data_IF_699199573818
#
_entry.id   IF_699199573818
#
_cell.length_a   1.000
_cell.length_b   1.000
_cell.length_c   1.000
_cell.angle_alpha   90.00
_cell.angle_beta   90.00
_cell.angle_gamma   90.00
#
_symmetry.space_group_name_H-M   'P 1'
#
loop_
_entity.id
_entity.type
_entity.pdbx_description
1 polymer ?
#
# COMPACT_ATOMS: atom_id res chain seq x y z
N UNK A 1 -9.19 17.70 7.11
CA UNK A 1 -9.21 18.97 6.38
C UNK A 1 -8.58 20.21 6.08
N UNK A 2 -7.32 20.14 7.20
CA UNK A 2 -7.02 21.54 8.25
C UNK A 2 -5.73 21.19 7.35
N UNK A 3 -5.00 20.46 7.58
CA UNK A 3 -3.06 20.20 7.56
C UNK A 3 -2.69 19.95 6.17
N UNK A 4 -3.47 20.26 4.67
CA UNK A 4 -2.93 20.20 3.44
C UNK A 4 -2.65 18.52 3.08
N UNK A 5 -3.09 17.80 3.97
CA UNK A 5 -2.41 16.44 3.50
C UNK A 5 -4.44 15.56 2.43
N UNK A 6 -4.18 16.55 1.43
CA UNK A 6 -5.09 16.16 0.65
C UNK A 6 -5.76 14.65 0.09
N UNK A 7 -4.39 13.69 -0.23
CA UNK A 7 -3.82 12.57 -0.59
C UNK A 7 -4.42 11.46 1.04
N UNK A 8 -3.77 11.81 1.87
CA UNK A 8 -4.30 11.49 3.06
C UNK A 8 -6.01 11.20 3.50
N UNK A 9 -6.50 12.72 3.47
CA UNK A 9 -7.82 12.38 3.22
C UNK A 9 -8.29 11.82 2.25
N UNK A 10 -8.44 11.61 0.80
CA UNK A 10 -8.70 10.71 -0.08
C UNK A 10 -9.12 9.69 0.34
N UNK A 11 -7.61 8.68 0.99
CA UNK A 11 -7.24 7.42 1.11
C UNK A 11 -8.48 7.11 2.50
N UNK A 12 -8.90 7.91 3.54
CA UNK A 12 -9.79 7.63 3.99
C UNK A 12 -11.30 8.15 3.65
N UNK A 13 -11.65 8.52 2.48
CA UNK A 13 -13.08 9.03 2.19
C UNK A 13 -12.79 7.84 1.32
N UNK A 14 -12.15 7.40 0.78
CA UNK A 14 -11.95 5.74 -0.17
C UNK A 14 -12.11 4.74 0.55
N UNK A 15 -12.16 4.78 1.75
CA UNK A 15 -12.54 3.47 2.92
C UNK A 15 -14.29 2.84 2.70
N UNK A 16 -15.07 4.31 2.16
CA UNK A 16 -16.42 3.75 1.96
C UNK A 16 -17.02 4.86 0.89
N UNK A 17 -16.50 4.66 -0.47
CA UNK A 17 -16.69 5.53 -1.09
C UNK A 17 -18.21 5.45 -1.92
N UNK A 18 -18.80 4.78 -1.62
CA UNK A 18 -20.32 5.20 -1.93
C UNK A 18 -21.15 5.61 -1.05
N UNK A 19 -20.36 5.81 0.71
CA UNK A 19 -21.29 6.57 1.43
C UNK A 19 -21.50 8.00 1.20
N UNK A 20 -22.43 8.59 1.08
CA UNK A 20 -22.70 9.82 1.00
C UNK A 20 -21.73 11.09 1.62
N UNK A 21 -21.31 10.89 2.74
CA UNK A 21 -20.72 12.20 3.18
C UNK A 21 -19.22 11.48 2.81
N UNK A 22 -19.00 10.45 2.12
CA UNK A 22 -17.21 10.72 1.46
C UNK A 22 -17.50 10.89 0.15
N UNK A 23 -18.74 10.81 -0.67
CA UNK A 23 -18.77 11.41 -1.75
C UNK A 23 -18.93 12.91 -1.70
N UNK A 24 -19.77 13.37 -0.51
CA UNK A 24 -19.64 15.09 -0.65
C UNK A 24 -18.37 15.57 -0.28
N UNK A 25 -17.56 15.08 0.50
CA UNK A 25 -16.39 15.41 1.26
C UNK A 25 -15.39 15.10 0.08
N UNK A 26 -15.25 14.29 -0.92
CA UNK A 26 -14.35 14.47 -1.72
C UNK A 26 -14.87 15.07 -3.00
N UNK A 27 -15.88 15.81 -3.27
CA UNK A 27 -16.02 16.75 -3.95
C UNK A 27 -15.46 18.20 -3.61
N UNK A 28 -15.28 18.12 -2.30
CA UNK A 28 -14.77 19.43 -1.57
C UNK A 28 -13.66 19.55 -1.62
N UNK A 29 -12.56 18.07 -1.89
CA UNK A 29 -11.09 18.46 -1.94
C UNK A 29 -10.70 18.23 -3.38
N UNK A 30 -11.86 18.03 -4.60
CA UNK A 30 -11.67 17.52 -5.60
C UNK A 30 -10.46 18.51 -6.46
N UNK A 31 -10.55 19.82 -6.40
CA UNK A 31 -9.74 20.79 -7.02
C UNK A 31 -8.33 21.02 -5.82
N UNK A 32 -7.92 20.60 -5.13
CA UNK A 32 -7.07 20.54 -4.18
C UNK A 32 -6.70 19.26 -4.70
N UNK A 33 -6.75 17.80 -4.84
CA UNK A 33 -6.37 17.10 -5.41
C UNK A 33 -5.67 16.82 -6.68
N UNK A 34 -6.43 17.82 -7.85
CA UNK A 34 -6.20 17.64 -8.80
C UNK A 34 -5.27 18.98 -9.09
N UNK A 35 -4.76 19.97 -8.39
CA UNK A 35 -3.79 20.82 -8.36
C UNK A 35 -2.84 20.34 -7.65
N UNK A 36 -2.72 19.15 -7.10
CA UNK A 36 -1.23 18.66 -6.66
C UNK A 36 -0.12 18.43 -7.51
N UNK A 37 1.47 18.45 -7.42
CA UNK A 37 2.02 18.22 -8.72
C UNK A 37 1.81 16.34 -9.08
N UNK A 38 2.07 16.40 -10.23
CA UNK A 38 2.34 14.61 -10.56
C UNK A 38 3.30 14.52 -9.44
N UNK A 39 3.17 13.20 -9.24
CA UNK A 39 4.70 12.56 -8.88
C UNK A 39 5.61 12.26 -9.33
N UNK A 40 7.16 12.39 -9.34
CA UNK A 40 8.43 12.75 -9.93
C UNK A 40 8.91 11.41 -10.38
N UNK A 41 8.57 10.19 -9.39
CA UNK A 41 8.50 8.68 -9.71
C UNK A 41 7.81 8.04 -8.84
N UNK A 42 8.01 6.65 -9.10
CA UNK A 42 7.09 5.53 -7.83
C UNK A 42 7.28 5.48 -6.72
N UNK A 43 8.52 6.43 -6.55
CA UNK A 43 8.90 6.42 -5.17
C UNK A 43 7.46 7.27 -3.93
N UNK A 44 7.55 7.03 -3.23
CA UNK A 44 6.48 7.59 -1.88
C UNK A 44 5.83 6.15 -1.67
N UNK A 45 4.51 6.88 -0.53
CA UNK A 45 3.76 5.94 0.28
C UNK A 45 2.89 6.11 -0.26
N UNK A 46 1.91 4.58 0.23
CA UNK A 46 0.85 4.09 -0.40
C UNK A 46 -0.10 3.49 0.42
N UNK A 47 -1.24 3.65 0.78
CA UNK A 47 -1.67 2.83 1.69
C UNK A 47 -2.91 2.05 1.36
N UNK A 48 -3.28 0.26 1.98
CA UNK A 48 -4.34 -0.31 1.81
C UNK A 48 -4.94 -0.03 3.09
N UNK A 49 -6.47 -0.10 3.29
CA UNK A 49 -7.36 -0.18 4.82
C UNK A 49 -7.00 -1.36 5.27
N UNK A 50 -6.40 -1.76 6.56
CA UNK A 50 -6.71 -2.86 6.98
C UNK A 50 -7.77 -3.19 8.18
N UNK A 51 -8.39 -1.80 8.28
CA UNK A 51 -9.41 -2.01 9.48
C UNK A 51 -8.95 -1.26 11.01
N UNK A 52 -9.83 -1.49 11.69
CA UNK A 52 -9.63 -0.43 13.28
C UNK A 52 -8.99 0.86 13.20
N UNK A 53 -9.14 1.89 11.83
CA UNK A 53 -8.42 2.65 11.62
C UNK A 53 -6.63 2.65 11.38
N UNK A 54 -6.07 1.57 10.80
CA UNK A 54 -4.75 1.08 10.29
C UNK A 54 -4.86 0.59 9.10
N UNK A 55 -3.76 1.14 8.50
CA UNK A 55 -3.10 0.86 6.84
C UNK A 55 -2.11 -0.15 6.99
N UNK A 56 -2.46 -1.05 6.12
CA UNK A 56 -1.33 -1.83 5.65
C UNK A 56 -0.31 -0.57 4.43
N UNK A 57 0.71 -1.00 4.92
CA UNK A 57 1.71 0.47 4.21
C UNK A 57 2.68 -0.18 3.07
N UNK A 58 2.73 0.38 2.06
CA UNK A 58 3.88 0.16 1.12
C UNK A 58 4.70 1.55 0.85
N UNK A 59 6.00 1.35 1.24
CA UNK A 59 6.61 2.52 1.57
C UNK A 59 7.74 2.33 -0.27
N UNK A 60 7.98 3.14 -0.89
CA UNK A 60 8.61 2.88 -2.29
C UNK A 60 9.85 3.97 -2.13
N UNK A 61 11.50 3.92 -1.82
CA UNK A 61 12.57 4.83 -2.46
C UNK A 61 13.04 4.74 -3.21
N UNK A 62 13.85 5.38 -3.98
CA UNK A 62 14.56 5.32 -5.26
C UNK A 62 15.72 4.48 -4.51
N UNK A 63 16.63 3.59 -5.50
CA UNK A 63 17.62 3.44 -5.02
C UNK A 63 19.12 3.99 -6.29
N UNK A 64 19.77 3.93 -5.99
CA UNK A 64 21.12 4.82 -6.75
C UNK A 64 20.78 4.30 -8.27
N UNK A 65 20.58 2.80 -8.05
CA UNK A 65 20.73 2.25 -9.64
C UNK A 65 19.69 2.86 -10.64
N UNK A 66 19.71 2.72 -11.80
CA UNK A 66 18.33 3.37 -12.50
C UNK A 66 17.16 2.23 -12.33
N UNK A 67 16.09 2.31 -12.48
CA UNK A 67 14.69 1.68 -12.51
C UNK A 67 14.70 0.58 -11.37
N UNK A 68 15.65 0.96 -10.10
CA UNK A 68 15.53 0.17 -9.13
C UNK A 68 14.86 1.01 -8.15
N UNK A 69 14.18 0.10 -6.77
CA UNK A 69 13.70 1.03 -5.79
C UNK A 69 13.52 -0.34 -4.77
N UNK A 70 13.77 0.21 -3.72
CA UNK A 70 13.34 -0.21 -2.40
C UNK A 70 12.15 -0.19 -2.01
N UNK A 71 11.21 -1.44 -1.76
CA UNK A 71 10.06 -1.44 -1.72
C UNK A 71 9.96 -1.91 0.14
N UNK A 72 9.71 -1.57 1.03
CA UNK A 72 9.26 -1.93 2.44
C UNK A 72 7.73 -1.93 2.09
N UNK A 73 7.64 -2.79 3.18
CA UNK A 73 6.45 -3.60 3.35
C UNK A 73 5.77 -3.32 4.79
N UNK A 74 4.27 -3.00 5.53
CA UNK A 74 3.85 -3.62 6.83
C UNK A 74 2.49 -3.62 6.56
N UNK A 75 2.26 -4.91 6.55
CA UNK A 75 0.95 -5.16 6.52
C UNK A 75 0.55 -5.68 8.30
N UNK A 76 -1.21 -5.29 7.99
CA UNK A 76 -1.91 -5.38 9.67
C UNK A 76 -2.94 -6.51 9.29
N UNK A 77 -3.25 -7.72 10.36
CA UNK A 77 -4.79 -8.69 9.79
C UNK A 77 -4.98 -8.20 11.57
N UNK A 78 -6.27 -7.47 11.73
CA UNK A 78 -7.30 -7.55 13.02
C UNK A 78 -8.26 -8.83 12.98
N UNK A 79 -7.80 -9.89 13.66
CA UNK A 79 -8.82 -11.04 14.10
C UNK A 79 -9.85 -10.45 15.30
N UNK A 80 -10.74 -11.37 15.23
CA UNK A 80 -11.79 -11.09 16.52
C UNK A 80 -11.74 -10.45 17.21
N UNK A 81 -10.42 -10.72 18.20
CA UNK A 81 -9.96 -9.93 19.28
C UNK A 81 -8.71 -9.06 18.57
N UNK A 82 -8.56 -8.84 17.71
CA UNK A 82 -7.04 -8.03 17.50
C UNK A 82 -7.28 -6.55 18.10
N UNK A 83 -8.29 -5.80 18.51
CA UNK A 83 -8.34 -4.47 19.50
C UNK A 83 -7.73 -4.90 20.63
N UNK A 84 -7.64 -6.03 21.24
CA UNK A 84 -7.48 -6.67 22.95
C UNK A 84 -6.16 -6.88 22.60
N UNK A 85 -5.57 -7.70 21.83
CA UNK A 85 -4.57 -9.03 21.47
C UNK A 85 -3.29 -7.74 20.64
N UNK A 86 -3.74 -7.05 20.09
CA UNK A 86 -3.00 -7.11 18.41
C UNK A 86 -3.20 -7.48 17.86
N UNK A 87 -3.02 -7.11 16.09
CA UNK A 87 -2.99 -7.59 14.82
C UNK A 87 -1.91 -8.80 14.82
N UNK A 88 -2.38 -9.61 13.98
CA UNK A 88 -1.16 -9.74 13.16
C UNK A 88 -0.19 -9.31 12.21
N UNK A 89 1.07 -9.05 12.51
CA UNK A 89 2.16 -8.13 11.07
C UNK A 89 2.76 -9.32 10.36
N UNK A 90 3.25 -8.58 9.18
CA UNK A 90 3.82 -8.97 8.16
C UNK A 90 4.52 -7.92 8.04
N UNK A 91 6.20 -8.34 7.32
CA UNK A 91 6.89 -6.89 6.51
C UNK A 91 7.80 -8.18 6.04
N UNK A 92 8.09 -7.05 4.57
CA UNK A 92 9.60 -7.12 3.89
C UNK A 92 10.32 -5.72 3.82
N UNK A 93 11.12 -6.12 3.11
CA UNK A 93 12.24 -4.96 2.68
C UNK A 93 12.94 -5.54 1.97
N UNK A 94 12.43 -5.57 0.31
CA UNK A 94 13.48 -5.81 -0.56
C UNK A 94 13.05 -5.28 -1.73
N UNK A 95 14.37 -5.24 -2.92
CA UNK A 95 14.70 -4.23 -3.69
C UNK A 95 14.11 -5.11 -5.28
N UNK A 96 13.27 -4.02 -6.53
CA UNK A 96 12.74 -4.72 -7.43
C UNK A 96 13.39 -4.10 -8.40
N UNK A 97 13.85 -4.04 -9.42
CA UNK A 97 13.59 -3.56 -11.14
C UNK A 97 12.27 -3.32 -11.08
N UNK A 98 11.70 -1.98 -11.63
CA UNK A 98 10.54 -1.72 -12.05
C UNK A 98 10.83 -1.49 -13.76
N UNK A 99 9.87 -2.16 -14.39
CA UNK A 99 9.92 -1.95 -16.20
C UNK A 99 8.63 -2.01 -16.75
N UNK A 100 8.19 -0.58 -17.23
CA UNK A 100 6.78 -0.36 -17.75
C UNK A 100 5.63 -0.43 -16.70
N UNK A 101 5.69 0.62 -15.10
CA UNK A 101 5.08 0.49 -13.93
C UNK A 101 4.81 -1.17 -13.36
N UNK A 102 5.90 -2.24 -13.90
CA UNK A 102 5.65 -3.35 -13.14
C UNK A 102 6.58 -3.82 -13.00
N UNK A 103 6.54 -4.90 -11.23
CA UNK A 103 7.64 -5.14 -10.62
C UNK A 103 7.15 -6.53 -10.09
N UNK A 104 8.47 -7.23 -9.46
CA UNK A 104 7.82 -8.20 -8.69
C UNK A 104 9.17 -8.03 -7.15
N UNK A 105 8.36 -8.47 -6.22
CA UNK A 105 9.09 -8.53 -4.76
C UNK A 105 9.19 -10.35 -4.85
N UNK A 106 9.99 -10.93 -4.57
CA UNK A 106 10.68 -12.04 -4.91
C UNK A 106 10.73 -12.36 -3.05
N UNK A 107 10.43 -12.61 -2.47
CA UNK A 107 10.59 -13.53 -0.98
C UNK A 107 10.95 -14.69 -0.82
N UNK A 108 11.70 -15.01 -0.18
CA UNK A 108 13.06 -16.33 -0.57
C UNK A 108 13.98 -16.21 0.93
N UNK A 109 13.46 -17.01 1.68
CA UNK A 109 13.65 -17.26 2.89
C UNK A 109 14.18 -18.68 3.23
N UNK A 110 14.81 -18.96 3.61
CA UNK A 110 14.74 -20.46 3.76
C UNK A 110 14.12 -21.61 3.04
N UNK A 111 13.81 -22.82 3.53
CA UNK A 111 13.17 -24.03 2.70
C UNK A 111 12.02 -23.55 2.25
N UNK A 112 10.87 -23.00 3.16
CA UNK A 112 9.42 -23.05 3.20
C UNK A 112 9.40 -21.23 2.76
N UNK A 113 9.63 -20.46 2.81
CA UNK A 113 9.60 -19.05 2.58
C UNK A 113 9.50 -19.09 1.03
N UNK A 114 8.68 -19.18 0.43
CA UNK A 114 8.94 -18.61 -1.64
C UNK A 114 7.43 -18.01 -1.77
N UNK A 115 7.97 -16.96 -1.96
CA UNK A 115 6.69 -16.03 -2.84
C UNK A 115 6.35 -15.39 -3.71
N UNK A 116 5.74 -14.62 -4.56
CA UNK A 116 5.68 -13.58 -5.48
C UNK A 116 4.88 -12.61 -5.32
N UNK A 117 5.16 -11.26 -5.05
CA UNK A 117 4.64 -10.49 -4.73
C UNK A 117 4.43 -9.47 -6.72
N UNK A 118 3.33 -9.82 -7.61
CA UNK A 118 3.29 -8.88 -8.55
C UNK A 118 3.03 -7.09 -7.98
N UNK A 119 3.52 -5.83 -8.57
CA UNK A 119 3.54 -4.65 -8.50
C UNK A 119 2.71 -4.15 -9.48
N UNK A 120 1.70 -4.15 -9.76
CA UNK A 120 1.66 -2.43 -10.73
C UNK A 120 0.92 -1.53 -10.61
N UNK A 121 1.80 -0.20 -10.43
CA UNK A 121 2.23 0.98 -10.48
C UNK A 121 1.30 2.13 -11.33
N UNK A 122 0.70 2.62 -11.24
CA UNK A 122 -0.15 4.22 -11.22
C UNK A 122 0.59 5.13 -10.72
N UNK A 123 0.37 6.29 -11.50
CA UNK A 123 0.40 7.86 -11.10
C UNK A 123 -0.12 7.55 -9.52
N UNK A 124 -1.29 7.07 -9.53
CA UNK A 124 -1.50 7.73 -8.19
C UNK A 124 -2.20 6.06 -7.09
N UNK A 125 -1.44 5.41 -7.56
CA UNK A 125 -2.16 3.87 -6.40
C UNK A 125 -0.88 2.52 -6.79
N UNK A 126 -0.76 1.41 -6.21
CA UNK A 126 -0.29 0.27 -6.41
C UNK A 126 -1.24 -0.75 -6.67
N UNK A 127 -1.18 -1.39 -7.46
CA UNK A 127 -1.88 -3.18 -7.31
C UNK A 127 -0.92 -4.02 -7.06
N UNK A 128 -1.37 -4.70 -6.14
CA UNK A 128 -0.36 -6.14 -5.88
C UNK A 128 -1.10 -7.11 -5.65
N UNK A 129 -0.79 -8.17 -6.03
CA UNK A 129 -0.80 -9.15 -5.70
C UNK A 129 0.00 -10.46 -6.08
N UNK A 130 -0.57 -12.02 -4.97
CA UNK A 130 0.46 -12.36 -4.75
C UNK A 130 0.28 -13.86 -5.26
N UNK A 131 1.15 -14.41 -5.39
CA UNK A 131 0.97 -15.94 -6.07
C UNK A 131 0.87 -16.81 -4.83
N UNK A 132 1.13 -16.98 -3.86
CA UNK A 132 1.48 -17.99 -3.17
C UNK A 132 1.38 -17.24 -1.62
N UNK A 133 0.34 -16.59 -0.94
CA UNK A 133 0.17 -15.56 -0.09
C UNK A 133 0.32 -16.58 1.27
N UNK A 134 -0.14 -18.01 1.36
CA UNK A 134 0.70 -18.93 2.48
C UNK A 134 2.35 -19.01 2.94
N UNK A 135 3.14 -18.89 1.82
CA UNK A 135 4.49 -19.16 1.68
C UNK A 135 5.01 -17.61 1.91
N UNK A 136 4.47 -16.46 2.53
CA UNK A 136 5.54 -15.48 2.67
C UNK A 136 5.97 -15.02 3.76
N UNK A 137 5.62 -16.30 5.02
CA UNK A 137 6.10 -16.08 6.13
C UNK A 137 5.69 -15.00 6.70
N UNK A 138 4.01 -14.50 6.30
CA UNK A 138 3.97 -13.18 7.22
C UNK A 138 2.98 -14.11 8.13
N UNK A 139 2.64 -13.11 9.37
CA UNK A 139 1.66 -13.38 10.50
C UNK A 139 0.40 -13.80 9.65
N UNK A 140 -0.20 -14.88 10.51
CA UNK A 140 -1.55 -15.74 10.32
C UNK A 140 -2.55 -14.63 9.59
N UNK A 141 -3.23 -14.97 8.09
CA UNK A 141 -3.91 -13.30 7.54
C UNK A 141 -3.35 -12.69 7.02
N UNK A 142 -2.48 -11.96 7.51
CA UNK A 142 -1.51 -10.82 6.77
C UNK A 142 -0.91 -11.40 5.25
N UNK A 143 -1.70 -10.57 4.19
CA UNK A 143 -0.87 -10.85 2.92
C UNK A 143 -0.92 -9.13 2.81
N UNK A 144 -0.40 -9.08 1.74
CA UNK A 144 -0.16 -7.88 0.26
C UNK A 144 -0.70 -7.73 -0.52
N UNK A 145 -2.24 -8.16 -0.60
CA UNK A 145 -2.58 -8.02 -1.41
C UNK A 145 -3.81 -6.61 -1.56
N UNK A 146 -4.04 -6.29 -2.89
CA UNK A 146 -4.80 -5.13 -2.91
C UNK A 146 -4.45 -3.80 -3.61
N UNK A 147 -5.10 -2.89 -3.19
CA UNK A 147 -5.44 -1.31 -3.86
C UNK A 147 -4.78 -0.64 -2.60
N UNK A 148 -3.39 -0.15 -3.19
CA UNK A 148 -2.58 0.53 -2.21
C UNK A 148 -2.83 2.24 -3.14
N UNK A 149 -3.52 2.90 -2.05
CA UNK A 149 -3.71 4.57 -3.01
C UNK A 149 -2.34 5.85 -2.46
N UNK A 150 -1.56 6.01 -3.01
CA UNK A 150 -0.73 7.19 -3.09
C UNK A 150 -1.46 8.32 -1.21
N UNK A 151 -0.25 8.30 -0.44
CA UNK A 151 -1.08 9.20 0.05
C UNK A 151 0.47 10.63 0.50
N UNK A 152 1.68 10.30 0.32
CA UNK A 152 2.59 11.69 0.31
C UNK A 152 2.23 12.61 -0.91
#
# INVERSE_FOLDING_TARGET
>A
MREGQWRKARAWLMIRPDDSKSIYNLGLIKDRLAALPPPASAAGEYWNYSGRASWSVLTIKTLPQPSRFQVDFQGYYFGMMGVYVGPNIGEFSESILLENGKGVVALREGDYIRCDIALTFSSEAIDASTDTPMNCGFGMNVNADGHYLRVD
#
